data_IF_322442417223
#
_entry.id   IF_322442417223
#
_cell.length_a   1.000
_cell.length_b   1.000
_cell.length_c   1.000
_cell.angle_alpha   90.00
_cell.angle_beta   90.00
_cell.angle_gamma   90.00
#
_symmetry.space_group_name_H-M   'P 1'
#
loop_
_entity.id
_entity.type
_entity.pdbx_description
1 polymer ?
#
# COMPACT_ATOMS: atom_id res chain seq x y z
N UNK A 1 7.71 -43.01 13.16
CA UNK A 1 7.13 -44.10 11.72
C UNK A 1 8.21 -44.96 12.43
N UNK A 2 7.50 -46.39 12.66
CA UNK A 2 7.50 -47.73 12.91
C UNK A 2 8.89 -47.96 11.61
N UNK A 3 10.18 -49.05 11.86
CA UNK A 3 10.90 -48.91 10.62
C UNK A 3 9.91 -50.39 9.62
N UNK A 4 10.54 -49.42 8.40
CA UNK A 4 9.94 -50.43 7.48
C UNK A 4 8.52 -49.81 6.98
N UNK A 5 7.75 -48.90 7.21
CA UNK A 5 6.33 -48.25 6.50
C UNK A 5 7.46 -47.84 5.22
N UNK A 6 5.70 -47.97 4.22
CA UNK A 6 5.84 -48.12 2.93
C UNK A 6 5.07 -46.92 2.33
N UNK A 7 3.86 -46.99 3.09
CA UNK A 7 2.69 -45.97 2.63
C UNK A 7 2.69 -44.95 3.80
N UNK A 8 1.85 -43.87 3.88
CA UNK A 8 1.08 -43.21 4.94
C UNK A 8 -0.24 -42.94 3.96
N UNK A 9 -1.08 -42.79 4.42
CA UNK A 9 -2.60 -42.59 3.85
C UNK A 9 -3.06 -41.10 5.05
N UNK A 10 -3.16 -40.32 4.54
CA UNK A 10 -4.14 -39.32 5.54
C UNK A 10 -6.00 -39.16 5.04
N UNK A 11 -6.98 -39.30 5.89
CA UNK A 11 -8.16 -39.40 5.41
C UNK A 11 -8.40 -37.70 6.33
N UNK A 12 -9.29 -37.15 5.06
CA UNK A 12 -9.80 -35.79 6.25
C UNK A 12 -11.30 -35.72 5.96
N UNK A 13 -11.83 -35.62 6.48
CA UNK A 13 -13.57 -35.99 6.70
C UNK A 13 -14.03 -34.66 6.95
N UNK A 14 -15.32 -33.94 6.24
CA UNK A 14 -16.32 -32.89 6.86
C UNK A 14 -17.37 -33.61 7.27
N UNK A 15 -17.90 -33.36 8.79
CA UNK A 15 -19.22 -33.53 8.90
C UNK A 15 -19.75 -32.69 9.32
N UNK A 16 -21.04 -32.53 8.74
CA UNK A 16 -21.81 -31.60 8.84
C UNK A 16 -23.05 -31.07 9.79
N UNK A 17 -23.74 -30.95 10.56
CA UNK A 17 -24.91 -31.43 11.27
C UNK A 17 -26.14 -30.76 10.50
N UNK A 18 -27.48 -31.28 9.70
CA UNK A 18 -28.11 -31.67 8.78
C UNK A 18 -28.99 -30.09 9.68
N UNK A 19 -29.13 -30.22 11.24
CA UNK A 19 -30.40 -29.23 11.72
C UNK A 19 -29.44 -27.72 11.98
N UNK A 20 -28.37 -27.24 11.26
CA UNK A 20 -27.81 -25.51 11.31
C UNK A 20 -28.56 -25.24 10.40
N UNK A 21 -29.01 -24.06 10.21
CA UNK A 21 -30.30 -22.90 9.45
C UNK A 21 -29.26 -22.13 8.74
N UNK A 22 -27.65 -21.92 9.25
CA UNK A 22 -27.10 -20.98 8.46
C UNK A 22 -27.10 -21.21 7.15
N UNK A 23 -27.24 -20.33 6.16
CA UNK A 23 -27.11 -20.49 4.43
C UNK A 23 -25.50 -20.86 4.10
N UNK A 24 -24.16 -20.35 5.12
CA UNK A 24 -22.94 -20.83 4.29
C UNK A 24 -22.71 -22.07 4.72
N UNK A 25 -21.98 -22.58 3.76
CA UNK A 25 -21.51 -23.87 3.58
C UNK A 25 -20.00 -23.39 4.14
N UNK A 26 -19.71 -23.14 5.01
CA UNK A 26 -18.36 -22.44 6.17
C UNK A 26 -17.52 -23.52 6.14
N UNK A 27 -17.19 -24.73 5.48
CA UNK A 27 -16.23 -25.83 5.84
C UNK A 27 -15.13 -25.50 4.71
N UNK A 28 -14.57 -24.83 4.42
CA UNK A 28 -12.87 -24.96 3.73
C UNK A 28 -11.63 -25.59 4.41
N UNK A 29 -11.33 -26.66 4.04
CA UNK A 29 -9.59 -26.60 4.11
C UNK A 29 -8.80 -26.57 3.51
N UNK A 30 -7.95 -25.42 4.05
CA UNK A 30 -7.05 -24.92 3.05
C UNK A 30 -5.69 -25.24 3.88
N UNK A 31 -4.50 -25.57 3.41
CA UNK A 31 -3.33 -25.45 3.85
C UNK A 31 -2.95 -27.26 4.46
N UNK A 32 -3.97 -27.89 4.41
CA UNK A 32 -3.81 -29.32 5.14
C UNK A 32 -1.97 -30.23 4.59
N UNK A 33 -1.31 -30.28 5.59
CA UNK A 33 0.26 -30.54 5.50
C UNK A 33 0.37 -31.54 6.65
N UNK A 34 1.04 -32.49 6.06
CA UNK A 34 1.19 -33.81 6.79
C UNK A 34 2.77 -33.83 6.79
N UNK A 35 3.14 -33.50 8.33
CA UNK A 35 4.82 -33.19 8.41
C UNK A 35 5.19 -34.75 9.11
N UNK A 36 5.91 -35.11 8.57
CA UNK A 36 6.83 -36.17 8.95
C UNK A 36 8.44 -35.83 9.53
N UNK A 37 8.50 -35.39 11.26
CA UNK A 37 9.58 -34.83 11.38
C UNK A 37 10.47 -36.19 12.11
N UNK A 38 11.44 -36.36 11.19
CA UNK A 38 12.40 -36.89 11.30
C UNK A 38 13.39 -36.17 12.12
N UNK A 39 14.47 -36.74 13.42
CA UNK A 39 15.53 -35.52 14.19
C UNK A 39 16.40 -35.23 12.88
N UNK A 40 16.04 -34.74 11.57
CA UNK A 40 16.50 -33.80 11.12
C UNK A 40 17.52 -32.45 11.30
N UNK A 41 18.48 -31.95 10.88
CA UNK A 41 19.15 -31.05 11.16
C UNK A 41 18.35 -30.09 10.47
N UNK A 42 17.68 -29.00 10.66
CA UNK A 42 17.05 -28.08 10.44
C UNK A 42 17.52 -27.73 8.61
N UNK A 43 16.96 -27.42 8.21
CA UNK A 43 17.60 -26.87 6.93
C UNK A 43 18.10 -25.13 7.09
N UNK A 44 19.06 -24.73 6.87
CA UNK A 44 19.56 -23.62 6.81
C UNK A 44 18.58 -22.92 6.58
N UNK A 45 18.19 -21.11 7.19
CA UNK A 45 17.08 -20.32 6.26
C UNK A 45 17.74 -19.78 5.30
N UNK A 46 17.03 -19.67 3.91
CA UNK A 46 17.82 -19.61 2.65
C UNK A 46 18.16 -18.16 2.89
N UNK A 47 19.36 -17.78 2.26
CA UNK A 47 19.37 -16.18 1.80
C UNK A 47 18.95 -15.63 1.64
N UNK A 48 18.70 -14.49 1.88
CA UNK A 48 17.76 -13.34 1.08
C UNK A 48 18.69 -13.33 -0.53
N UNK A 49 18.01 -13.43 -2.09
CA UNK A 49 18.59 -13.01 -3.02
C UNK A 49 19.46 -11.83 -2.69
N UNK A 50 20.67 -11.13 -2.93
CA UNK A 50 21.18 -10.24 -3.15
C UNK A 50 20.19 -9.49 -4.13
N UNK A 51 19.43 -7.98 -3.24
CA UNK A 51 18.63 -7.33 -4.36
C UNK A 51 19.57 -5.64 -4.62
N UNK A 52 19.22 -5.84 -6.31
CA UNK A 52 20.16 -4.90 -6.76
C UNK A 52 19.19 -3.34 -6.64
N UNK A 53 17.82 -3.21 -5.63
CA UNK A 53 16.99 -2.20 -5.58
C UNK A 53 18.00 -1.12 -4.67
N UNK A 54 18.06 -0.25 -4.91
CA UNK A 54 18.75 0.43 -3.66
C UNK A 54 17.38 0.40 -2.55
N UNK A 55 18.25 0.83 -1.23
CA UNK A 55 17.38 1.17 -0.43
C UNK A 55 16.85 2.42 -0.47
N UNK A 56 15.47 2.49 -0.13
CA UNK A 56 14.48 3.44 0.25
C UNK A 56 14.84 4.42 1.34
N UNK A 57 14.48 5.71 1.09
CA UNK A 57 14.99 6.61 2.14
C UNK A 57 13.16 6.76 2.83
N UNK A 58 12.36 6.78 2.08
CA UNK A 58 10.80 6.22 2.59
C UNK A 58 10.07 5.37 2.11
N UNK A 59 9.54 4.74 3.31
CA UNK A 59 8.48 3.33 2.58
C UNK A 59 7.05 3.84 3.03
N UNK A 60 6.19 4.00 2.31
CA UNK A 60 4.51 4.17 2.48
C UNK A 60 4.23 2.69 2.39
N UNK A 61 3.46 2.46 3.48
CA UNK A 61 2.62 1.45 3.12
C UNK A 61 1.15 1.90 3.09
N UNK A 62 0.18 1.37 2.53
CA UNK A 62 -1.15 2.12 2.31
C UNK A 62 -1.91 0.90 2.70
N UNK A 63 -3.06 0.80 3.79
CA UNK A 63 -3.27 -0.71 3.80
C UNK A 63 -4.91 -0.16 3.13
N UNK A 64 -5.79 -0.89 2.16
CA UNK A 64 -6.89 -0.97 2.15
C UNK A 64 -7.57 -2.50 1.90
N UNK A 65 -8.98 -2.60 2.43
CA UNK A 65 -9.97 -3.68 2.78
C UNK A 65 -10.92 -4.07 1.58
N UNK A 66 -11.25 -5.23 2.09
CA UNK A 66 -12.29 -5.81 1.44
C UNK A 66 -12.97 -5.88 0.15
N UNK A 67 -11.75 -5.83 -0.83
CA UNK A 67 -11.85 -5.66 -2.35
C UNK A 67 -11.04 -7.07 -2.84
N UNK A 68 -11.47 -7.45 -3.65
CA UNK A 68 -10.71 -9.08 -4.03
C UNK A 68 -10.09 -8.05 -5.46
N UNK A 69 -9.13 -8.90 -5.78
CA UNK A 69 -8.15 -8.39 -7.26
C UNK A 69 -9.18 -7.91 -8.26
N UNK A 70 -10.18 -8.63 -8.86
CA UNK A 70 -10.90 -8.22 -9.93
C UNK A 70 -12.08 -7.10 -9.81
N UNK A 71 -12.23 -6.75 -8.28
CA UNK A 71 -12.85 -5.65 -7.98
C UNK A 71 -12.30 -4.59 -8.13
N UNK A 72 -10.79 -4.44 -8.20
CA UNK A 72 -9.63 -3.30 -8.22
C UNK A 72 -9.71 -2.95 -9.28
N UNK A 73 -8.71 -3.92 -9.85
CA UNK A 73 -7.74 -4.04 -11.03
C UNK A 73 -9.02 -3.86 -12.50
N UNK A 74 -8.90 -3.03 -13.36
CA UNK A 74 -9.86 -3.25 -14.56
C UNK A 74 -10.84 -2.25 -14.26
N UNK A 75 -11.28 -2.21 -13.17
CA UNK A 75 -12.19 -1.46 -12.55
C UNK A 75 -12.42 -0.08 -12.78
N UNK A 76 -13.37 0.69 -13.80
CA UNK A 76 -13.38 2.14 -13.88
C UNK A 76 -14.23 2.86 -12.46
N UNK A 77 -14.11 2.14 -11.39
CA UNK A 77 -14.59 2.99 -10.48
C UNK A 77 -13.06 2.96 -9.66
N UNK A 78 -12.10 2.23 -9.52
CA UNK A 78 -10.91 2.37 -8.98
C UNK A 78 -9.63 2.39 -10.33
N UNK A 79 -10.19 3.89 -11.06
CA UNK A 79 -8.93 3.81 -12.43
C UNK A 79 -7.66 4.14 -11.70
N UNK A 80 -7.40 4.77 -10.29
CA UNK A 80 -6.53 5.18 -9.68
C UNK A 80 -5.30 3.67 -9.53
N UNK A 81 -5.87 2.92 -8.76
CA UNK A 81 -5.55 2.07 -8.13
C UNK A 81 -5.12 0.87 -10.00
N UNK A 82 -5.86 0.99 -10.68
CA UNK A 82 -5.66 0.09 -11.80
C UNK A 82 -4.58 1.10 -12.52
N UNK A 83 -4.38 2.49 -12.37
CA UNK A 83 -3.15 2.85 -13.06
C UNK A 83 -1.88 2.76 -12.72
N UNK A 84 -2.00 2.59 -10.97
CA UNK A 84 -0.66 2.39 -10.53
C UNK A 84 -0.15 1.14 -10.60
N UNK A 85 -1.08 0.38 -10.75
CA UNK A 85 -0.78 -1.15 -11.04
C UNK A 85 -0.46 -1.28 -11.94
N UNK A 86 -0.84 -0.76 -13.62
CA UNK A 86 -0.25 -0.44 -14.40
C UNK A 86 1.08 0.09 -14.72
N UNK A 87 1.00 0.82 -13.86
CA UNK A 87 2.62 1.45 -13.78
C UNK A 87 3.73 1.13 -13.23
N UNK A 88 3.41 0.19 -12.26
CA UNK A 88 4.44 -0.59 -10.96
C UNK A 88 4.39 -2.12 -11.16
N UNK A 89 4.84 -2.36 -10.12
CA UNK A 89 4.79 -3.68 -9.84
C UNK A 89 3.20 -4.28 -8.93
N UNK A 90 3.37 -5.83 -9.48
CA UNK A 90 1.94 -5.89 -9.27
C UNK A 90 2.20 -7.46 -8.52
N UNK A 91 1.34 -7.39 -7.29
CA UNK A 91 1.87 -9.10 -6.53
C UNK A 91 0.79 -9.48 -6.94
N UNK A 92 0.45 -10.19 -8.20
CA UNK A 92 -1.05 -11.24 -8.67
C UNK A 92 -0.97 -12.14 -8.13
N UNK A 93 -0.56 -12.76 -6.75
CA UNK A 93 -0.30 -14.06 -5.83
C UNK A 93 -0.42 -13.65 -4.43
N UNK A 94 -1.01 -12.15 -4.36
CA UNK A 94 -0.87 -11.94 -2.93
C UNK A 94 -2.45 -12.31 -2.34
N UNK A 95 -2.51 -12.84 -1.32
CA UNK A 95 -3.48 -13.46 -0.31
C UNK A 95 -3.29 -13.35 1.50
N UNK A 96 -5.06 -12.76 0.92
CA UNK A 96 -5.01 -12.49 3.26
C UNK A 96 -4.92 -14.08 3.56
N UNK A 97 -4.51 -13.50 4.50
CA UNK A 97 -3.95 -15.45 5.57
C UNK A 97 -5.33 -15.82 6.07
N UNK A 98 -6.68 -15.34 6.46
CA UNK A 98 -7.74 -15.68 6.98
C UNK A 98 -9.41 -14.14 7.02
N UNK A 99 -10.27 -14.59 7.12
CA UNK A 99 -11.37 -13.69 7.73
C UNK A 99 -11.57 -14.39 8.65
N UNK A 100 -11.99 -12.89 9.82
CA UNK A 100 -12.12 -11.91 9.15
C UNK A 100 -10.51 -10.60 9.24
N UNK A 101 -10.90 -9.81 9.95
CA UNK A 101 -9.62 -8.84 9.26
C UNK A 101 -8.73 -8.40 9.99
N UNK A 102 -8.68 -8.32 11.11
CA UNK A 102 -8.17 -8.16 12.39
C UNK A 102 -6.69 -9.34 12.37
N UNK A 103 -6.76 -10.31 11.97
CA UNK A 103 -5.30 -10.83 11.85
C UNK A 103 -4.43 -10.92 11.00
N UNK A 104 -5.17 -10.63 9.61
CA UNK A 104 -4.78 -9.83 8.44
C UNK A 104 -3.76 -8.70 8.83
N UNK A 105 -3.98 -7.74 9.79
CA UNK A 105 -3.40 -6.80 10.15
C UNK A 105 -2.29 -6.73 10.96
N UNK A 106 -2.61 -7.77 11.62
CA UNK A 106 -1.49 -8.83 12.58
C UNK A 106 -0.25 -9.06 12.02
N UNK A 107 -0.76 -9.77 10.84
CA UNK A 107 -0.17 -10.76 10.10
C UNK A 107 1.05 -9.55 9.05
N UNK A 108 0.54 -8.42 8.53
CA UNK A 108 1.44 -7.55 7.65
C UNK A 108 2.13 -6.81 8.86
N UNK A 109 1.73 -6.89 10.29
CA UNK A 109 2.72 -5.61 11.06
C UNK A 109 3.50 -6.37 11.91
N UNK A 110 3.26 -7.89 12.02
CA UNK A 110 3.95 -8.63 13.31
C UNK A 110 4.13 -9.86 12.63
N UNK A 111 4.26 -10.34 11.21
CA UNK A 111 4.52 -11.83 10.78
C UNK A 111 3.46 -12.91 10.59
N UNK A 112 2.66 -12.93 12.12
CA UNK A 112 1.59 -14.07 12.37
C UNK A 112 0.17 -13.29 12.29
N UNK A 113 -0.66 -14.11 12.57
CA UNK A 113 -1.91 -14.28 13.06
C UNK A 113 -2.19 -14.46 14.90
N UNK A 114 -1.01 -14.73 15.31
CA UNK A 114 -0.63 -14.85 16.24
C UNK A 114 -2.07 -16.05 17.33
N UNK A 115 -2.68 -16.42 16.33
CA UNK A 115 -3.35 -17.83 16.69
C UNK A 115 -5.02 -16.63 16.73
N UNK A 116 -5.19 -15.89 16.01
CA UNK A 116 -6.29 -15.26 16.01
C UNK A 116 -7.01 -16.19 14.93
N UNK A 117 -8.42 -16.11 15.22
CA UNK A 117 -9.01 -16.15 14.17
C UNK A 117 -10.23 -15.41 14.32
N UNK A 118 -10.88 -14.50 14.67
CA UNK A 118 -11.63 -13.59 14.85
C UNK A 118 -11.05 -11.82 14.48
N UNK A 119 -11.73 -11.21 14.85
CA UNK A 119 -11.68 -9.42 15.32
C UNK A 119 -11.33 -8.96 16.58
N UNK A 120 -10.25 -9.93 17.51
CA UNK A 120 -10.33 -9.76 19.09
C UNK A 120 -10.04 -8.15 19.33
N UNK A 121 -10.38 -7.00 19.06
CA UNK A 121 -10.68 -5.76 19.02
C UNK A 121 -11.92 -5.74 20.04
N UNK A 122 -12.09 -4.72 20.90
CA UNK A 122 -10.71 -4.41 21.88
C UNK A 122 -10.56 -5.35 22.72
N UNK A 123 -10.89 -6.64 22.73
CA UNK A 123 -10.18 -7.66 23.82
C UNK A 123 -8.51 -7.87 23.95
N UNK A 124 -7.96 -8.03 22.76
CA UNK A 124 -6.67 -8.25 22.15
C UNK A 124 -5.54 -7.01 22.22
N UNK A 125 -6.16 -5.86 22.82
CA UNK A 125 -5.21 -4.55 22.93
C UNK A 125 -4.11 -4.93 23.64
N UNK A 126 -2.90 -5.17 23.44
CA UNK A 126 -1.98 -4.88 24.35
C UNK A 126 -1.30 -6.15 24.24
N UNK A 127 -2.11 -7.70 23.77
CA UNK A 127 -2.21 -8.85 24.46
C UNK A 127 -0.53 -9.73 23.32
N UNK A 128 -0.30 -8.65 22.61
CA UNK A 128 1.26 -9.29 21.46
C UNK A 128 2.22 -8.93 22.21
N UNK A 129 3.13 -9.53 22.32
CA UNK A 129 4.49 -9.17 23.23
C UNK A 129 5.35 -9.88 21.93
N UNK A 130 5.40 -9.79 20.95
CA UNK A 130 6.56 -10.13 19.69
C UNK A 130 6.53 -8.53 19.50
N UNK A 131 7.88 -8.39 18.58
CA UNK A 131 8.23 -7.07 18.01
C UNK A 131 7.32 -6.86 16.77
N UNK A 132 6.58 -5.45 16.19
CA UNK A 132 5.90 -5.28 14.91
C UNK A 132 7.30 -4.75 13.78
N UNK A 133 6.76 -3.98 12.83
CA UNK A 133 7.77 -3.70 11.55
C UNK A 133 8.18 -2.66 12.39
N UNK A 134 7.23 -1.50 12.90
CA UNK A 134 7.71 -0.08 13.55
C UNK A 134 9.20 -0.80 14.51
N UNK A 135 9.02 -1.95 15.14
CA UNK A 135 9.77 -1.53 16.16
C UNK A 135 11.32 -2.35 15.08
N UNK A 136 11.27 -2.98 14.01
CA UNK A 136 11.94 -3.34 12.72
C UNK A 136 12.57 -2.42 12.65
N UNK A 137 11.97 -1.17 12.31
CA UNK A 137 12.29 0.35 11.54
C UNK A 137 13.17 0.87 12.92
N UNK A 138 13.14 0.99 14.27
CA UNK A 138 13.68 1.50 15.14
C UNK A 138 14.51 1.09 15.27
N UNK A 139 15.53 -0.13 15.42
CA UNK A 139 16.06 -0.65 15.38
C UNK A 139 17.01 -0.88 14.36
N UNK A 140 16.65 -0.57 12.94
CA UNK A 140 17.95 -0.02 11.79
C UNK A 140 17.97 1.20 12.46
N UNK A 141 17.73 2.07 13.38
CA UNK A 141 17.81 3.50 13.45
C UNK A 141 16.57 4.26 12.34
N UNK A 142 16.07 4.43 12.46
CA UNK A 142 14.40 4.29 11.67
C UNK A 142 13.67 4.63 11.96
N UNK A 143 12.95 5.79 11.91
CA UNK A 143 12.03 6.58 12.04
C UNK A 143 10.62 6.03 11.86
N UNK A 144 9.50 5.60 12.22
CA UNK A 144 8.43 5.40 11.78
C UNK A 144 7.15 5.89 12.45
N UNK A 145 6.03 6.29 11.83
CA UNK A 145 4.60 6.46 12.24
C UNK A 145 3.44 6.07 11.63
N UNK A 146 2.54 5.88 12.17
CA UNK A 146 0.90 5.65 11.67
C UNK A 146 0.24 6.45 11.54
N UNK A 147 -0.29 6.91 10.16
CA UNK A 147 -1.30 7.92 10.57
C UNK A 147 -2.48 7.48 10.10
N UNK A 148 -3.75 7.86 10.63
CA UNK A 148 -4.94 7.27 10.54
C UNK A 148 -5.79 8.13 9.96
N UNK A 149 -7.01 8.17 9.30
CA UNK A 149 -7.98 9.21 8.88
C UNK A 149 -8.91 9.02 9.85
N UNK A 150 -9.83 10.25 9.67
CA UNK A 150 -10.83 10.75 10.55
C UNK A 150 -10.41 10.03 12.43
N UNK A 151 -9.37 9.87 12.69
CA UNK A 151 -8.69 9.50 14.05
C UNK A 151 -8.81 10.69 14.66
N UNK A 152 -9.56 11.22 15.45
CA UNK A 152 -9.69 12.56 15.97
C UNK A 152 -8.79 13.10 17.03
N UNK A 153 -7.63 12.07 17.88
CA UNK A 153 -6.31 12.55 18.53
C UNK A 153 -5.60 11.45 18.35
N UNK A 154 -4.28 11.44 18.60
CA UNK A 154 -3.40 10.70 19.24
C UNK A 154 -3.58 9.32 19.86
N UNK A 155 -3.52 8.05 19.50
CA UNK A 155 -3.43 7.30 20.14
C UNK A 155 -4.91 6.91 20.31
N UNK A 156 -5.78 7.32 19.80
CA UNK A 156 -7.82 6.71 20.09
C UNK A 156 -7.87 5.82 19.71
N UNK A 157 -8.22 5.00 20.65
CA UNK A 157 -9.16 3.62 20.88
C UNK A 157 -9.93 3.17 20.96
N UNK A 158 -10.46 4.54 20.24
CA UNK A 158 -12.24 4.53 20.56
C UNK A 158 -12.70 4.47 18.74
N UNK A 159 -13.80 4.14 18.34
CA UNK A 159 -14.64 4.29 17.14
C UNK A 159 -14.92 5.58 17.25
N UNK A 160 -14.93 6.52 15.79
CA UNK A 160 -15.43 7.70 15.43
C UNK A 160 -15.68 7.76 14.11
N UNK A 161 -16.92 8.25 14.15
CA UNK A 161 -17.10 8.43 12.33
C UNK A 161 -17.04 7.14 11.83
N UNK A 162 -16.16 7.10 10.70
CA UNK A 162 -15.35 6.25 9.83
C UNK A 162 -14.20 5.64 10.45
N UNK A 163 -13.57 6.17 10.98
CA UNK A 163 -12.49 5.61 11.94
C UNK A 163 -12.76 4.28 12.99
N UNK A 164 -12.26 3.27 12.73
CA UNK A 164 -12.31 2.48 13.71
C UNK A 164 -11.16 1.45 14.08
N UNK A 165 -10.39 1.45 15.72
CA UNK A 165 -9.58 1.48 15.93
C UNK A 165 -8.75 -0.23 15.47
N UNK A 166 -9.97 -1.04 14.76
CA UNK A 166 -9.50 -2.55 14.60
C UNK A 166 -8.46 -2.59 12.98
N UNK A 167 -8.62 -1.36 12.48
CA UNK A 167 -8.12 -1.15 11.21
C UNK A 167 -6.23 -0.85 11.06
N UNK A 168 -6.13 -0.67 12.66
CA UNK A 168 -4.37 -0.60 13.05
C UNK A 168 -4.08 -1.77 13.67
N UNK A 169 -2.97 -2.14 13.32
CA UNK A 169 -2.23 -3.52 14.22
C UNK A 169 -1.69 -3.00 15.50
N UNK A 170 -0.80 -1.99 15.51
CA UNK A 170 -0.18 -1.43 16.47
C UNK A 170 -0.97 -1.50 17.53
N UNK A 171 -1.99 -0.80 18.30
CA UNK A 171 -2.60 -1.30 19.37
C UNK A 171 -2.89 -2.46 19.82
N UNK A 172 -2.74 -3.78 18.83
CA UNK A 172 -2.38 -5.17 19.72
C UNK A 172 -1.51 -5.72 20.02
N UNK A 173 -0.30 -4.61 20.26
CA UNK A 173 1.41 -4.99 20.11
C UNK A 173 1.77 -4.24 21.89
N UNK A 174 1.89 -4.91 22.94
CA UNK A 174 2.04 -4.47 24.04
C UNK A 174 2.95 -3.65 24.08
N UNK A 175 4.50 -3.32 23.17
CA UNK A 175 5.28 -2.24 23.47
C UNK A 175 4.62 -0.91 22.82
N UNK A 176 3.80 -0.91 22.04
CA UNK A 176 2.69 0.40 22.09
C UNK A 176 1.91 0.80 22.80
N UNK A 177 0.38 -0.53 23.23
CA UNK A 177 -0.64 0.07 24.20
C UNK A 177 -0.01 -0.20 25.85
N UNK A 178 0.81 -0.30 26.25
CA UNK A 178 1.04 -0.19 27.38
C UNK A 178 2.55 0.99 27.83
N UNK A 179 2.78 1.76 26.78
CA UNK A 179 3.21 2.90 26.84
C UNK A 179 2.41 4.23 26.21
N UNK A 180 1.70 4.88 27.01
CA UNK A 180 0.19 6.16 26.08
C UNK A 180 1.40 6.86 25.37
N UNK A 181 2.81 7.38 25.90
CA UNK A 181 3.40 8.72 25.33
C UNK A 181 4.02 8.24 23.85
N UNK A 182 4.84 6.78 24.02
CA UNK A 182 5.01 5.60 22.20
C UNK A 182 3.55 5.81 21.31
N UNK A 183 2.25 5.44 22.35
CA UNK A 183 1.36 5.11 21.44
C UNK A 183 0.86 6.21 20.99
N UNK A 184 0.74 7.37 21.37
CA UNK A 184 0.73 9.18 21.25
C UNK A 184 1.85 9.18 20.36
N UNK A 185 3.02 8.97 20.34
CA UNK A 185 3.68 9.41 19.44
C UNK A 185 3.96 8.58 17.94
N UNK A 186 3.16 7.25 17.51
CA UNK A 186 3.10 6.77 16.50
C UNK A 186 2.28 6.71 16.04
N UNK A 187 0.97 6.48 16.47
CA UNK A 187 -0.39 6.62 16.00
C UNK A 187 -0.89 7.75 16.30
N UNK A 188 -1.17 8.58 14.77
CA UNK A 188 -1.68 10.05 14.69
C UNK A 188 -2.80 10.32 13.97
N UNK A 189 -3.19 10.83 13.89
CA UNK A 189 -4.43 11.43 13.02
C UNK A 189 -3.88 11.64 11.52
N UNK A 190 -4.23 11.58 10.68
CA UNK A 190 -3.95 12.30 9.24
C UNK A 190 -3.58 13.57 9.44
N UNK A 191 -3.90 14.62 10.10
CA UNK A 191 -4.11 16.48 10.30
C UNK A 191 -2.19 16.79 10.34
N UNK A 192 -1.36 15.42 11.46
CA UNK A 192 -0.17 15.49 11.85
C UNK A 192 0.77 15.34 10.57
N UNK A 193 0.08 14.64 9.36
CA UNK A 193 0.88 14.64 8.16
C UNK A 193 1.55 15.40 7.04
N UNK A 194 0.79 16.92 7.50
CA UNK A 194 0.89 18.00 6.95
C UNK A 194 2.05 18.59 7.30
N UNK A 195 2.55 18.26 8.65
CA UNK A 195 3.36 19.02 9.59
C UNK A 195 4.99 17.78 9.11
N UNK A 196 4.53 16.48 9.38
CA UNK A 196 5.32 15.80 9.58
C UNK A 196 6.28 15.52 7.93
N UNK A 197 5.49 15.70 6.86
CA UNK A 197 5.74 15.34 5.68
C UNK A 197 6.20 16.78 5.00
N UNK A 198 5.72 18.22 5.57
CA UNK A 198 6.66 19.45 5.39
C UNK A 198 8.22 19.53 4.64
N UNK A 199 8.95 18.30 4.73
CA UNK A 199 9.74 18.05 4.23
C UNK A 199 10.51 16.69 4.05
N UNK A 200 11.71 16.23 3.42
CA UNK A 200 12.03 14.71 3.09
C UNK A 200 12.80 14.67 5.14
N UNK A 201 13.45 15.51 5.57
CA UNK A 201 14.21 15.69 6.90
C UNK A 201 13.10 15.52 7.84
N UNK A 202 12.22 15.56 7.99
CA UNK A 202 11.23 15.79 9.31
C UNK A 202 9.67 14.64 8.58
N UNK A 203 9.89 13.77 7.25
CA UNK A 203 9.60 12.53 6.78
C UNK A 203 10.04 11.18 7.78
N UNK A 204 8.68 10.65 8.24
CA UNK A 204 9.17 9.13 9.08
C UNK A 204 9.70 8.52 7.81
N UNK A 205 10.84 7.25 7.96
CA UNK A 205 11.28 6.28 7.68
C UNK A 205 10.21 5.39 6.95
N UNK A 206 9.53 5.00 7.94
CA UNK A 206 8.41 4.25 7.44
C UNK A 206 6.81 4.61 8.24
N UNK A 207 5.83 4.88 6.96
CA UNK A 207 4.59 5.22 7.53
C UNK A 207 3.84 4.33 7.15
N UNK A 208 2.99 3.83 7.61
CA UNK A 208 1.51 3.20 7.85
C UNK A 208 1.00 4.39 7.55
N UNK A 209 -0.29 4.06 6.49
CA UNK A 209 -1.20 4.80 6.33
C UNK A 209 -2.50 3.84 6.14
N UNK A 210 -3.30 4.35 6.99
CA UNK A 210 -4.49 3.57 7.35
C UNK A 210 -5.58 4.83 6.89
N UNK A 211 -6.59 4.64 5.93
CA UNK A 211 -7.72 5.63 5.28
C UNK A 211 -8.84 5.24 6.28
N UNK A 212 -9.75 5.66 6.29
CA UNK A 212 -11.29 5.74 6.87
C UNK A 212 -11.80 4.15 6.39
N UNK A 213 -12.68 3.55 7.20
CA UNK A 213 -13.38 2.31 6.67
C UNK A 213 -14.21 2.76 5.52
N UNK A 214 -14.74 4.12 4.94
CA UNK A 214 -15.41 4.37 3.54
C UNK A 214 -14.37 4.14 2.73
N UNK A 215 -12.47 5.10 3.26
CA UNK A 215 -11.89 5.24 1.78
C UNK A 215 -11.08 3.74 2.15
N UNK A 216 -10.90 2.97 2.91
CA UNK A 216 -10.50 1.90 2.42
C UNK A 216 -11.36 0.66 1.59
N UNK A 217 -12.40 1.12 1.12
CA UNK A 217 -13.43 0.40 0.70
C UNK A 217 -13.90 -0.85 1.54
N UNK A 218 -14.24 -0.34 2.97
CA UNK A 218 -14.80 -1.63 3.95
C UNK A 218 -16.27 -1.11 3.52
N UNK A 219 -16.81 -0.10 4.13
CA UNK A 219 -18.13 0.55 4.50
C UNK A 219 -18.46 0.82 3.28
N UNK A 220 -17.92 1.47 1.88
CA UNK A 220 -18.15 1.97 0.98
C UNK A 220 -18.00 1.41 -0.24
N UNK A 221 -18.44 1.86 -1.31
CA UNK A 221 -18.11 1.39 -2.64
C UNK A 221 -16.95 1.41 -3.33
N UNK A 222 -16.31 0.75 -4.36
CA UNK A 222 -15.03 1.06 -4.88
C UNK A 222 -14.54 2.35 -5.14
N UNK A 223 -15.60 3.09 -5.51
CA UNK A 223 -15.36 4.44 -6.05
C UNK A 223 -14.59 5.02 -4.84
N UNK A 224 -15.28 5.00 -3.62
CA UNK A 224 -15.24 5.45 -2.48
C UNK A 224 -13.86 5.62 -2.15
N UNK A 225 -12.56 5.29 -2.47
CA UNK A 225 -11.51 6.11 -2.26
C UNK A 225 -10.95 7.20 -2.96
N UNK A 226 -11.02 8.12 -1.92
CA UNK A 226 -11.18 9.49 -2.30
C UNK A 226 -9.92 10.43 -2.55
N UNK A 227 -8.90 9.63 -1.72
CA UNK A 227 -7.66 10.20 -1.93
C UNK A 227 -6.95 9.96 -3.31
N UNK A 228 -7.64 9.45 -4.28
CA UNK A 228 -7.27 8.98 -5.67
C UNK A 228 -8.29 9.70 -6.40
N UNK A 229 -9.06 10.45 -6.71
CA UNK A 229 -10.06 10.31 -7.63
C UNK A 229 -9.62 11.24 -8.53
N UNK A 230 -8.68 12.55 -8.55
CA UNK A 230 -8.68 13.37 -9.30
C UNK A 230 -7.36 13.21 -9.96
N UNK A 231 -7.06 12.56 -11.52
CA UNK A 231 -6.46 13.27 -12.56
C UNK A 231 -6.29 14.91 -12.66
N UNK A 232 -7.20 15.57 -12.06
CA UNK A 232 -7.49 16.79 -12.35
C UNK A 232 -6.22 17.78 -12.29
N UNK A 233 -5.10 17.52 -11.81
CA UNK A 233 -4.02 18.22 -11.22
C UNK A 233 -3.22 18.24 -12.49
N UNK A 234 -2.86 16.85 -13.47
CA UNK A 234 -1.98 16.98 -14.45
C UNK A 234 -2.88 17.75 -15.68
N UNK A 235 -4.10 18.26 -15.65
CA UNK A 235 -4.49 19.03 -17.25
C UNK A 235 -4.62 20.54 -16.58
N UNK A 236 -4.10 21.17 -15.27
CA UNK A 236 -4.27 22.82 -15.03
C UNK A 236 -3.12 23.61 -15.28
N UNK A 237 -1.88 22.76 -15.18
CA UNK A 237 -0.64 23.12 -15.35
C UNK A 237 0.16 23.77 -16.88
N UNK A 238 -0.28 22.58 -17.32
CA UNK A 238 -0.20 22.72 -18.85
C UNK A 238 -0.58 23.47 -19.99
N UNK A 239 -1.59 24.29 -18.97
CA UNK A 239 -2.29 25.65 -20.17
C UNK A 239 -2.12 26.84 -19.61
N UNK A 240 -0.86 27.21 -18.35
CA UNK A 240 -0.74 28.43 -18.21
C UNK A 240 0.78 28.86 -18.38
N UNK A 241 1.55 27.93 -18.90
CA UNK A 241 2.89 28.53 -19.41
C UNK A 241 2.79 28.67 -21.22
N UNK A 242 1.26 28.79 -21.37
CA UNK A 242 1.88 28.85 -23.24
C UNK A 242 0.73 30.36 -23.80
N UNK A 243 0.85 31.77 -23.08
CA UNK A 243 0.06 32.77 -23.52
C UNK A 243 0.19 33.92 -22.26
N UNK A 244 0.68 35.05 -22.83
CA UNK A 244 0.99 36.48 -22.77
C UNK A 244 2.73 36.96 -22.23
N UNK A 245 3.28 37.49 -23.39
CA UNK A 245 4.31 38.76 -22.54
C UNK A 245 3.64 39.60 -23.54
N UNK A 246 3.67 40.61 -22.76
CA UNK A 246 3.22 42.32 -22.90
C UNK A 246 3.93 42.83 -21.96
N UNK A 247 4.75 43.74 -22.10
CA UNK A 247 5.84 44.76 -20.88
C UNK A 247 4.91 45.58 -20.78
N UNK A 248 5.05 46.32 -19.89
CA UNK A 248 4.60 47.53 -19.06
C UNK A 248 5.09 47.75 -17.74
N UNK A 249 6.64 48.18 -17.31
CA UNK A 249 6.19 49.74 -16.88
C UNK A 249 6.51 49.80 -15.14
N UNK A 250 7.30 50.11 -14.85
CA UNK A 250 8.19 50.33 -13.21
C UNK A 250 7.13 50.76 -12.20
N UNK A 251 6.91 50.11 -10.66
CA UNK A 251 7.20 50.51 -9.60
C UNK A 251 7.38 49.86 -8.42
N UNK A 252 8.55 50.79 -7.56
CA UNK A 252 8.69 49.96 -6.50
C UNK A 252 7.54 49.90 -4.89
N UNK A 253 6.97 48.34 -4.68
CA UNK A 253 6.52 48.20 -3.13
C UNK A 253 7.41 47.32 -2.45
N UNK A 254 8.11 47.38 -1.57
CA UNK A 254 8.68 46.48 -0.72
C UNK A 254 6.79 45.60 -0.35
N UNK A 255 6.84 43.81 -0.46
CA UNK A 255 5.74 43.41 0.17
C UNK A 255 6.44 42.01 0.58
N UNK A 256 6.52 41.56 1.93
CA UNK A 256 6.41 40.86 2.49
C UNK A 256 6.26 39.12 2.42
N UNK A 257 7.30 38.63 2.53
CA UNK A 257 6.88 36.93 2.30
C UNK A 257 5.55 36.34 2.15
N UNK A 258 5.27 35.94 1.28
CA UNK A 258 3.63 35.59 0.90
C UNK A 258 3.42 34.59 1.95
N UNK A 259 2.29 34.07 2.86
CA UNK A 259 2.23 32.73 3.56
C UNK A 259 1.57 31.99 1.99
N UNK A 260 1.95 30.97 2.01
CA UNK A 260 1.19 29.84 1.47
C UNK A 260 -0.50 29.48 1.75
N UNK A 261 -1.00 29.84 0.76
CA UNK A 261 -2.84 29.69 0.56
C UNK A 261 -2.85 28.00 0.67
N UNK A 262 -3.73 27.41 1.21
CA UNK A 262 -3.68 25.94 0.96
C UNK A 262 -5.14 26.23 0.37
N UNK A 263 -5.06 25.38 -0.86
CA UNK A 263 -6.57 25.19 -2.00
C UNK A 263 -7.06 23.70 -1.15
N UNK A 264 -7.86 23.89 -0.16
CA UNK A 264 -8.99 22.96 -0.37
C UNK A 264 -9.77 22.57 -1.75
N UNK A 265 -10.45 22.20 -2.25
CA UNK A 265 -11.55 21.84 -3.03
C UNK A 265 -12.76 22.50 -2.57
N UNK A 266 -13.85 22.10 -3.44
CA UNK A 266 -15.01 23.28 -2.63
C UNK A 266 -15.89 22.49 -1.54
N UNK A 267 -15.25 20.78 -1.62
CA UNK A 267 -16.14 19.29 -0.64
C UNK A 267 -14.76 18.99 0.54
N UNK A 268 -13.56 19.43 0.77
CA UNK A 268 -13.36 19.53 1.43
C UNK A 268 -11.99 18.07 1.17
N UNK A 269 -12.01 17.63 0.30
CA UNK A 269 -11.31 15.96 0.13
C UNK A 269 -9.97 16.23 0.25
N UNK A 270 -9.21 14.53 0.59
CA UNK A 270 -7.44 15.00 0.78
C UNK A 270 -7.25 14.59 -1.15
N UNK A 271 -6.26 14.94 -1.47
CA UNK A 271 -5.35 14.83 -2.21
C UNK A 271 -3.55 14.10 -2.01
N UNK A 272 -3.54 13.09 -2.18
CA UNK A 272 -2.57 12.57 -1.83
C UNK A 272 -1.19 13.21 -2.83
N UNK A 273 -0.60 14.74 -2.78
CA UNK A 273 0.52 14.90 -3.09
C UNK A 273 2.14 14.33 -3.49
N UNK A 274 2.22 14.29 -4.66
CA UNK A 274 3.65 13.74 -4.75
C UNK A 274 4.43 15.01 -5.16
N UNK A 275 5.68 14.63 -4.68
CA UNK A 275 7.16 15.73 -4.94
C UNK A 275 6.51 16.82 -6.29
N UNK A 276 6.99 17.83 -6.13
CA UNK A 276 7.59 18.33 -6.71
C UNK A 276 8.69 18.54 -7.76
N UNK A 277 8.65 18.26 -8.71
CA UNK A 277 9.56 18.63 -9.52
C UNK A 277 10.47 19.55 -10.01
N UNK A 278 11.40 19.84 -8.72
CA UNK A 278 11.95 20.84 -8.86
C UNK A 278 13.40 20.74 -9.95
N UNK A 279 12.72 21.76 -11.26
CA UNK A 279 13.60 22.26 -12.06
C UNK A 279 14.63 23.23 -10.99
N UNK A 280 16.00 22.61 -11.44
CA UNK A 280 17.30 23.40 -11.19
C UNK A 280 17.53 23.83 -12.92
N UNK A 281 17.42 25.03 -13.07
CA UNK A 281 17.55 25.41 -14.48
C UNK A 281 19.43 25.82 -13.84
N UNK A 282 20.28 25.01 -13.97
CA UNK A 282 21.59 25.71 -13.55
C UNK A 282 22.48 25.96 -15.04
N UNK A 283 22.27 27.52 -15.59
CA UNK A 283 22.88 27.93 -16.73
C UNK A 283 24.00 27.86 -16.68
N UNK A 284 25.10 27.32 -17.08
CA UNK A 284 25.96 27.38 -17.25
C UNK A 284 26.94 27.16 -18.54
N UNK A 285 26.71 28.39 -19.46
CA UNK A 285 27.05 28.01 -20.93
C UNK A 285 28.64 27.97 -21.10
N UNK A 286 28.84 25.81 -21.98
CA UNK A 286 30.19 25.73 -22.54
C UNK A 286 29.53 26.06 -23.79
N UNK A 287 30.73 26.44 -24.85
CA UNK A 287 30.31 26.74 -26.20
C UNK A 287 31.01 25.30 -26.74
N UNK A 288 30.20 24.51 -27.39
CA UNK A 288 30.72 24.11 -29.11
C UNK A 288 31.77 22.56 -28.71
N UNK A 289 30.97 21.27 -28.82
CA UNK A 289 31.06 21.35 -30.86
C UNK A 289 30.22 19.88 -30.89
N UNK A 290 29.80 20.23 -32.33
CA UNK A 290 28.72 18.88 -33.06
C UNK A 290 29.62 18.10 -33.05
N UNK A 291 28.88 16.38 -33.07
CA UNK A 291 28.91 15.60 -33.62
C UNK A 291 27.58 14.86 -34.11
N UNK A 292 27.83 14.38 -35.21
CA UNK A 292 26.30 13.74 -36.14
C UNK A 292 26.66 12.30 -35.53
N UNK A 293 25.67 11.57 -35.27
CA UNK A 293 25.00 10.71 -36.21
C UNK A 293 23.84 10.00 -35.77
N UNK A 294 22.75 10.31 -36.93
CA UNK A 294 21.88 9.88 -37.86
C UNK A 294 20.94 8.46 -37.25
N UNK A 295 19.65 9.03 -37.70
CA UNK A 295 18.22 8.19 -37.54
C UNK A 295 18.88 7.20 -38.90
N UNK A 296 17.92 6.01 -38.41
CA UNK A 296 17.15 4.92 -39.43
C UNK A 296 17.83 3.19 -39.10
N UNK A 297 16.76 2.42 -39.29
CA UNK A 297 15.84 2.26 -39.81
C UNK A 297 14.61 1.18 -39.70
N UNK A 298 13.65 1.39 -39.96
CA UNK A 298 12.69 0.54 -40.05
C UNK A 298 12.60 -0.96 -41.47
N UNK A 299 12.23 -1.99 -41.08
CA UNK A 299 11.70 -2.99 -41.54
C UNK A 299 12.12 -3.22 -43.13
N UNK A 300 12.28 -4.30 -43.26
CA UNK A 300 10.96 -5.15 -44.55
C UNK A 300 9.97 -6.31 -44.34
N UNK A 301 9.34 -5.76 -44.99
CA UNK A 301 8.26 -7.47 -44.93
C UNK A 301 8.66 -7.88 -46.22
N UNK A 302 8.41 -9.10 -46.41
CA UNK A 302 8.07 -9.96 -47.98
C UNK A 302 6.92 -10.95 -47.81
N UNK A 303 5.71 -10.23 -48.80
CA UNK A 303 4.88 -11.19 -49.28
C UNK A 303 5.59 -12.07 -50.64
N UNK A 304 4.88 -13.18 -50.47
CA UNK A 304 5.42 -14.25 -51.43
C UNK A 304 4.02 -15.08 -51.32
N UNK A 305 2.99 -14.96 -52.04
CA UNK A 305 1.87 -15.91 -52.29
C UNK A 305 2.11 -17.07 -53.39
N UNK A 306 1.85 -18.14 -53.09
CA UNK A 306 1.18 -19.02 -53.94
C UNK A 306 0.73 -19.81 -53.53
N UNK A 307 -0.96 -20.29 -53.82
CA UNK A 307 -1.74 -21.15 -54.44
C UNK A 307 -1.34 -22.68 -53.58
N UNK A 308 -3.01 -23.18 -52.90
CA UNK A 308 -3.81 -24.47 -53.81
C UNK A 308 -4.43 -25.48 -52.78
N UNK A 309 -5.73 -25.33 -52.57
CA UNK A 309 -6.76 -26.26 -52.68
C UNK A 309 -6.68 -27.53 -51.93
N UNK A 310 -7.98 -27.78 -51.67
CA UNK A 310 -8.72 -29.21 -51.34
C UNK A 310 -8.61 -29.84 -49.60
N UNK A 311 -9.48 -29.43 -49.32
CA UNK A 311 -10.96 -30.19 -48.72
C UNK A 311 -10.65 -31.94 -48.61
N UNK A 312 -10.87 -32.47 -47.71
CA UNK A 312 -12.11 -33.78 -46.84
C UNK A 312 -10.82 -34.27 -45.97
N UNK A 313 -11.02 -34.92 -44.84
CA UNK A 313 -12.38 -35.05 -43.94
C UNK A 313 -12.63 -35.05 -42.42
#
# INVERSE_FOLDING_TARGET
>A
MPAGTRSIGTVFQLTGDPNRANRYNDAYADDLSLTLSATLAAPAVPAPPASTVPAFDHVFFVMVENKSYDQVIGNSAARYLSRLASNNVVLGQSYGLIHPSDPNYMAVAGGSTFGHVDNPMPGAIGSLTTPNIGNLAERAGKSWRGYVEDMHSPCNLAKNGHYDPDNVPFPFFRDVAADPARCQDKLQPITRWWTDLGSTATTPNFVWFEPNSCNTMHDCDVAALACCRDDSYSRRDNKREGSHVSHHGRDGHRRRPGHGVVGRDRRGQLACLGPARGGRQDRRRVRGRRDRVVQAARRPRRDLDHHGRGRRA
#
